data_IF_150075046899
#
_entry.id   IF_150075046899
#
_cell.length_a   1.000
_cell.length_b   1.000
_cell.length_c   1.000
_cell.angle_alpha   90.00
_cell.angle_beta   90.00
_cell.angle_gamma   90.00
#
_symmetry.space_group_name_H-M   'P 1'
#
loop_
_entity.id
_entity.type
_entity.pdbx_description
1 polymer ?
#
# COMPACT_ATOMS: atom_id res chain seq x y z
N UNK A 1 -6.97 0.04 -19.01
CA UNK A 1 -5.44 -0.87 -18.22
C UNK A 1 -4.24 -0.67 -18.33
N UNK A 2 -4.00 0.58 -19.52
CA UNK A 2 -2.89 1.17 -19.67
C UNK A 2 -1.46 1.25 -18.38
N UNK A 3 -2.13 1.90 -17.16
CA UNK A 3 -1.33 2.33 -16.33
C UNK A 3 -1.28 1.48 -15.04
N UNK A 4 -1.89 0.49 -14.86
CA UNK A 4 -2.03 -0.89 -14.39
C UNK A 4 -0.89 -1.49 -14.95
N UNK A 5 -1.02 -2.11 -16.82
CA UNK A 5 0.18 -2.34 -16.98
C UNK A 5 1.66 -2.14 -16.72
N UNK A 6 1.71 -0.19 -16.91
CA UNK A 6 3.25 0.36 -16.75
C UNK A 6 3.53 -0.01 -15.14
N UNK A 7 2.71 -0.40 -14.35
CA UNK A 7 2.77 -0.52 -13.31
C UNK A 7 3.40 -1.91 -12.60
N UNK A 8 2.70 -2.97 -13.67
CA UNK A 8 3.30 -4.52 -12.88
C UNK A 8 4.21 -4.37 -13.97
N UNK A 9 4.85 -4.16 -14.99
CA UNK A 9 6.00 -3.95 -15.63
C UNK A 9 7.43 -3.38 -14.68
N UNK A 10 6.91 -1.97 -14.46
CA UNK A 10 7.65 -1.15 -13.56
C UNK A 10 8.26 -1.99 -12.18
N UNK A 11 7.34 -1.99 -11.45
CA UNK A 11 7.33 -2.61 -9.80
C UNK A 11 7.20 -4.33 -9.69
N UNK A 12 7.08 -5.14 -10.73
CA UNK A 12 6.78 -6.52 -10.90
C UNK A 12 6.34 -7.07 -9.82
N UNK A 13 4.67 -6.88 -10.01
CA UNK A 13 3.21 -7.29 -9.67
C UNK A 13 2.52 -8.30 -9.99
N UNK A 14 1.57 -8.15 -9.26
CA UNK A 14 0.37 -9.07 -9.41
C UNK A 14 -1.10 -7.76 -9.37
N UNK A 15 -1.76 -8.22 -10.39
CA UNK A 15 -3.36 -7.15 -10.47
C UNK A 15 -4.17 -8.28 -10.37
N UNK A 16 -5.17 -7.53 -9.14
CA UNK A 16 -6.16 -8.92 -8.85
C UNK A 16 -7.48 -8.08 -8.74
N UNK A 17 -8.66 -8.32 -8.66
CA UNK A 17 -10.15 -8.24 -8.88
C UNK A 17 -11.01 -9.01 -7.76
N UNK A 18 -11.51 -8.42 -6.56
CA UNK A 18 -11.85 -9.44 -5.82
C UNK A 18 -13.26 -9.00 -5.48
N UNK A 19 -14.52 -9.60 -5.04
CA UNK A 19 -15.88 -8.83 -4.68
C UNK A 19 -15.52 -8.62 -3.15
N UNK A 20 -15.84 -7.91 -2.78
CA UNK A 20 -15.47 -7.47 -1.14
C UNK A 20 -16.37 -8.30 -0.31
N UNK A 21 -16.02 -8.82 0.42
CA UNK A 21 -16.43 -9.86 1.23
C UNK A 21 -18.08 -8.95 2.27
N UNK A 22 -18.14 -8.75 2.83
CA UNK A 22 -18.54 -7.45 3.40
C UNK A 22 -19.55 -5.98 2.67
N UNK A 23 -19.40 -5.76 1.28
CA UNK A 23 -19.84 -4.75 0.95
C UNK A 23 -20.74 -5.05 -0.54
N UNK A 24 -20.45 -6.01 -0.86
CA UNK A 24 -21.17 -6.24 -2.35
C UNK A 24 -20.57 -5.84 -3.63
N UNK A 25 -19.81 -4.74 -3.12
CA UNK A 25 -18.85 -4.11 -4.29
C UNK A 25 -17.35 -4.82 -4.68
N UNK A 26 -16.75 -4.37 -6.06
CA UNK A 26 -15.55 -4.85 -6.18
C UNK A 26 -14.28 -4.16 -5.69
N UNK A 27 -13.21 -4.85 -5.06
CA UNK A 27 -11.72 -4.36 -4.90
C UNK A 27 -10.92 -4.62 -6.15
N UNK A 28 -10.25 -3.17 -6.81
CA UNK A 28 -9.30 -3.96 -7.50
C UNK A 28 -7.87 -3.31 -6.54
N UNK A 29 -6.24 -4.44 -7.26
CA UNK A 29 -5.82 -3.86 -6.22
C UNK A 29 -4.45 -4.49 -7.25
N UNK A 30 -3.78 -3.70 -6.91
CA UNK A 30 -2.05 -3.86 -7.54
C UNK A 30 -1.00 -3.57 -6.38
N UNK A 31 -0.32 -4.61 -6.43
CA UNK A 31 1.03 -4.62 -5.77
C UNK A 31 2.31 -5.21 -6.23
N UNK A 32 3.25 -5.79 -5.61
CA UNK A 32 4.33 -5.94 -5.74
C UNK A 32 4.42 -7.66 -5.18
N UNK A 33 4.92 -8.72 -5.85
CA UNK A 33 4.27 -9.69 -5.91
C UNK A 33 4.75 -10.58 -4.78
N UNK A 34 5.71 -9.98 -4.11
CA UNK A 34 6.28 -10.38 -2.04
C UNK A 34 4.98 -10.06 -1.51
N UNK A 35 4.34 -9.24 -1.82
CA UNK A 35 3.23 -8.70 -0.78
C UNK A 35 2.04 -9.43 -1.06
N UNK A 36 1.66 -10.05 -2.58
CA UNK A 36 0.60 -10.53 -2.67
C UNK A 36 -0.20 -11.61 -1.74
N UNK A 37 0.77 -12.22 -1.58
CA UNK A 37 0.73 -13.77 -0.64
C UNK A 37 -0.30 -13.51 0.41
N UNK A 38 0.43 -12.61 1.45
CA UNK A 38 -0.33 -12.21 2.84
C UNK A 38 -1.43 -10.95 2.48
N UNK A 39 -1.45 -10.43 1.23
CA UNK A 39 -2.74 -9.53 1.23
C UNK A 39 -3.96 -10.63 0.83
N UNK A 40 -3.64 -11.28 -0.16
CA UNK A 40 -5.05 -12.54 -0.20
C UNK A 40 -4.98 -13.43 0.27
N UNK A 41 -4.01 -14.30 0.99
CA UNK A 41 -4.25 -15.11 2.35
C UNK A 41 -5.28 -14.30 3.25
N UNK A 42 -5.07 -13.17 3.59
CA UNK A 42 -5.77 -12.28 5.10
C UNK A 42 -7.01 -12.09 4.33
N UNK A 43 -7.30 -11.53 3.12
CA UNK A 43 -8.40 -11.49 2.36
C UNK A 43 -9.32 -12.39 2.04
N UNK A 44 -8.96 -13.71 1.94
CA UNK A 44 -9.71 -14.84 1.77
C UNK A 44 -10.00 -15.39 3.13
N UNK A 45 -9.01 -14.94 4.26
CA UNK A 45 -8.64 -16.07 5.45
C UNK A 45 -10.08 -15.75 6.43
N UNK A 46 -10.20 -16.18 7.63
CA UNK A 46 -10.83 -15.84 8.47
C UNK A 46 -11.85 -14.72 8.90
N UNK A 47 -13.11 -14.24 9.67
CA UNK A 47 -13.83 -12.64 9.18
C UNK A 47 -12.53 -11.74 10.07
N UNK A 48 -11.61 -12.29 10.78
CA UNK A 48 -11.09 -11.45 11.76
C UNK A 48 -9.92 -10.73 10.73
N UNK A 49 -9.19 -11.85 10.45
CA UNK A 49 -8.30 -11.43 9.15
C UNK A 49 -8.46 -10.47 7.67
N UNK A 50 -9.74 -10.91 7.10
CA UNK A 50 -10.05 -10.00 6.30
C UNK A 50 -10.66 -8.84 6.94
N UNK A 51 -11.10 -8.51 8.14
CA UNK A 51 -11.33 -7.33 8.82
C UNK A 51 -10.20 -6.27 8.79
N UNK A 52 -8.69 -7.04 9.23
CA UNK A 52 -7.67 -6.55 9.75
C UNK A 52 -7.01 -5.74 8.36
N UNK A 53 -6.91 -6.83 7.36
CA UNK A 53 -7.20 -6.31 5.78
C UNK A 53 -7.83 -4.90 5.23
N UNK A 54 -8.75 -5.66 5.33
CA UNK A 54 -10.00 -4.20 4.84
C UNK A 54 -9.36 -3.00 5.78
N UNK A 55 -9.42 -2.94 7.11
CA UNK A 55 -9.15 -1.65 7.88
C UNK A 55 -7.37 -0.80 7.14
N UNK A 56 -6.36 -1.73 6.45
CA UNK A 56 -5.45 -1.55 6.11
C UNK A 56 -5.25 -0.96 4.82
N UNK A 57 -6.96 -1.44 4.08
CA UNK A 57 -7.05 -0.68 2.87
C UNK A 57 -7.45 1.11 3.05
N UNK A 58 -8.51 0.96 3.82
CA UNK A 58 -9.24 2.47 4.73
C UNK A 58 -8.55 2.97 5.22
N UNK A 59 -7.37 2.91 5.76
CA UNK A 59 -6.40 3.62 6.34
C UNK A 59 -5.40 4.14 5.71
N UNK A 60 -4.89 3.16 4.39
CA UNK A 60 -3.80 3.60 3.59
C UNK A 60 -4.40 4.03 2.50
N UNK A 61 -4.90 5.36 1.99
CA UNK A 61 -5.20 6.08 1.34
C UNK A 61 -4.09 5.96 -0.50
N UNK A 62 -3.26 6.12 0.15
CA UNK A 62 -2.01 5.77 -0.91
C UNK A 62 -1.44 4.38 -1.50
N UNK A 63 -1.66 3.27 -0.60
CA UNK A 63 -1.81 1.99 -1.25
C UNK A 63 -2.83 1.47 -2.46
N UNK A 64 -1.87 0.91 -3.50
CA UNK A 64 -2.47 0.96 -5.08
C UNK A 64 -3.66 -0.13 -4.73
N UNK A 65 -4.74 0.60 -4.06
CA UNK A 65 -6.30 -0.59 -4.28
C UNK A 65 -7.37 0.06 -3.75
N UNK A 66 -7.88 0.35 -4.71
CA UNK A 66 -9.74 0.85 -4.69
C UNK A 66 -11.14 0.04 -4.81
N UNK A 67 -12.27 0.59 -4.84
CA UNK A 67 -13.20 -0.43 -5.09
C UNK A 67 -14.04 0.43 -6.04
N UNK A 68 -15.13 -0.41 -6.53
CA UNK A 68 -16.24 0.05 -7.11
C UNK A 68 -17.36 -0.57 -7.40
N UNK A 69 -18.38 -0.50 -7.54
CA UNK A 69 -19.93 -1.25 -7.32
C UNK A 69 -19.85 -2.53 -8.49
N UNK A 70 -18.83 -1.91 -9.55
CA UNK A 70 -19.05 -2.74 -10.62
C UNK A 70 -17.06 -3.35 -10.93
N UNK A 71 -16.85 -4.38 -11.14
CA UNK A 71 -15.28 -4.83 -11.46
C UNK A 71 -14.89 -3.92 -12.39
N UNK A 72 -15.54 -2.99 -13.52
CA UNK A 72 -15.10 -2.33 -14.01
C UNK A 72 -14.41 -0.98 -13.76
N UNK A 73 -15.72 -0.51 -13.13
CA UNK A 73 -15.88 0.75 -12.06
C UNK A 73 -14.60 0.90 -11.01
N UNK A 74 -14.47 -0.57 -10.15
CA UNK A 74 -12.92 -1.13 -9.32
C UNK A 74 -11.56 -0.68 -10.29
N UNK A 75 -11.46 -0.85 -11.38
CA UNK A 75 -10.62 -1.03 -12.26
C UNK A 75 -9.88 0.59 -13.02
N UNK A 76 -10.99 0.94 -13.08
CA UNK A 76 -10.92 2.84 -13.43
C UNK A 76 -10.47 3.61 -12.86
N UNK A 77 -10.87 2.91 -11.07
CA UNK A 77 -10.72 4.16 -10.10
C UNK A 77 -9.31 3.79 -9.96
N UNK A 78 -8.62 2.52 -9.68
CA UNK A 78 -7.62 1.70 -9.80
C UNK A 78 -6.61 2.77 -10.99
N UNK A 79 -6.91 2.72 -11.81
CA UNK A 79 -5.92 3.54 -12.85
C UNK A 79 -5.85 4.95 -12.29
N UNK A 80 -7.09 5.49 -12.23
CA UNK A 80 -7.12 7.17 -12.28
C UNK A 80 -6.32 7.03 -10.67
N UNK A 81 -6.19 6.43 -10.09
CA UNK A 81 -5.51 6.51 -8.80
C UNK A 81 -4.07 6.43 -9.02
N UNK A 82 -3.79 5.42 -9.43
CA UNK A 82 -2.69 5.07 -9.78
C UNK A 82 -1.66 6.50 -11.04
N UNK A 83 -2.29 6.77 -11.73
CA UNK A 83 -2.01 8.67 -12.22
C UNK A 83 -1.58 9.38 -10.79
N UNK A 84 -2.62 9.31 -10.09
CA UNK A 84 -2.02 10.38 -9.26
C UNK A 84 -1.05 10.37 -8.48
N UNK A 85 -0.62 8.55 -8.18
CA UNK A 85 0.68 7.81 -7.14
C UNK A 85 2.01 8.00 -7.77
N UNK A 86 1.94 7.77 -9.47
CA UNK A 86 2.68 7.34 -9.74
C UNK A 86 3.06 8.38 -11.64
N UNK A 87 4.30 8.83 -12.17
CA UNK A 87 4.88 9.21 -13.27
C UNK A 87 5.49 7.75 -13.68
N UNK A 88 4.64 7.44 -14.76
CA UNK A 88 5.94 6.28 -15.40
C UNK A 88 6.65 6.97 -16.80
N UNK A 89 7.96 6.60 -16.56
CA UNK A 89 8.82 6.92 -17.39
C UNK A 89 9.71 5.91 -18.16
N UNK A 90 9.75 6.20 -19.27
CA UNK A 90 11.03 5.26 -20.20
C UNK A 90 12.13 5.59 -19.86
N UNK A 91 13.13 4.88 -19.06
CA UNK A 91 15.12 5.02 -18.80
C UNK A 91 15.77 4.94 -20.22
N UNK A 92 16.34 5.70 -20.74
CA UNK A 92 17.24 5.33 -21.86
C UNK A 92 17.67 4.35 -22.00
N UNK A 93 17.42 3.57 -23.33
CA UNK A 93 18.33 1.98 -23.40
C UNK A 93 17.50 0.61 -22.45
N UNK A 94 16.13 0.92 -22.13
CA UNK A 94 15.93 0.09 -21.05
C UNK A 94 14.43 0.18 -21.75
N UNK A 95 13.69 -1.25 -22.25
CA UNK A 95 12.44 -1.42 -22.43
C UNK A 95 11.31 -1.13 -21.73
N UNK A 96 11.56 -1.36 -20.15
CA UNK A 96 10.37 -1.52 -19.18
C UNK A 96 10.39 -0.18 -18.94
N UNK A 97 8.98 0.03 -18.23
CA UNK A 97 8.53 1.38 -17.75
C UNK A 97 9.26 1.38 -15.96
N UNK A 98 9.39 2.73 -15.56
CA UNK A 98 10.12 3.04 -13.90
C UNK A 98 8.99 3.85 -13.73
N UNK A 99 8.27 3.49 -12.36
CA UNK A 99 7.22 4.01 -11.45
C UNK A 99 7.96 4.94 -10.76
N UNK A 100 7.82 6.17 -11.03
CA UNK A 100 8.48 7.30 -9.81
C UNK A 100 7.15 7.40 -8.98
N UNK A 101 7.29 7.30 -7.67
CA UNK A 101 6.18 7.65 -6.98
C UNK A 101 6.45 9.41 -6.86
N UNK A 102 4.72 10.41 -6.96
CA UNK A 102 4.59 11.07 -6.77
C UNK A 102 4.55 11.43 -4.99
N UNK A 103 4.80 10.61 -4.22
CA UNK A 103 4.64 10.72 -2.68
C UNK A 103 5.70 10.18 -1.94
N UNK A 104 6.32 10.61 -0.43
CA UNK A 104 7.09 10.41 0.03
C UNK A 104 6.71 9.23 1.19
N UNK A 105 6.98 8.08 1.32
CA UNK A 105 6.82 7.35 2.86
C UNK A 105 7.98 7.15 3.19
N UNK A 106 8.28 7.94 4.31
CA UNK A 106 9.16 8.40 5.05
C UNK A 106 8.99 7.46 6.68
N UNK A 107 10.45 6.74 7.01
CA UNK A 107 10.29 5.98 7.99
C UNK A 107 11.20 6.92 9.19
N UNK A 108 11.27 7.34 10.25
CA UNK A 108 12.38 7.77 11.27
C UNK A 108 13.87 6.57 11.62
N UNK A 109 14.65 6.75 11.20
CA UNK A 109 15.73 6.10 11.90
C UNK A 109 15.65 6.26 13.37
N UNK A 110 16.26 5.01 14.02
CA UNK A 110 16.60 5.03 15.54
C UNK A 110 17.43 5.90 16.04
N UNK A 111 17.21 7.02 17.04
CA UNK A 111 18.09 8.07 17.67
C UNK A 111 18.41 8.05 18.91
N UNK A 112 18.83 8.36 19.48
CA UNK A 112 18.91 8.47 21.22
C UNK A 112 18.59 10.19 21.13
N UNK A 113 18.17 10.13 22.75
CA UNK A 113 17.02 11.69 22.86
C UNK A 113 17.74 13.08 22.38
N UNK A 114 19.20 12.47 22.22
CA UNK A 114 19.91 14.02 22.06
C UNK A 114 20.09 14.40 20.86
N UNK A 115 19.96 13.24 20.34
CA UNK A 115 19.98 13.01 18.60
C UNK A 115 19.17 13.43 17.59
N UNK A 116 19.47 14.40 16.38
CA UNK A 116 18.59 14.97 15.67
C UNK A 116 18.05 13.41 15.04
N UNK A 117 16.37 13.74 14.97
CA UNK A 117 16.31 12.83 14.30
C UNK A 117 15.84 12.72 12.71
N UNK A 118 16.98 11.71 11.64
CA UNK A 118 16.80 11.63 10.80
C UNK A 118 15.53 10.48 9.90
N UNK A 119 15.25 10.41 8.59
CA UNK A 119 14.50 10.09 7.96
C UNK A 119 15.26 8.79 6.79
N UNK A 120 14.27 8.02 6.26
CA UNK A 120 14.59 7.42 5.20
C UNK A 120 13.49 6.73 4.18
N UNK A 121 13.60 6.56 3.22
CA UNK A 121 12.35 6.21 2.41
C UNK A 121 12.17 4.56 2.64
N UNK A 122 10.86 4.76 2.75
CA UNK A 122 10.32 2.94 2.40
C UNK A 122 9.58 2.43 1.47
N UNK A 123 9.77 1.41 0.96
CA UNK A 123 8.42 1.05 -0.22
C UNK A 123 7.38 0.34 0.77
N UNK A 124 6.09 -0.10 0.01
CA UNK A 124 4.80 -1.06 0.17
C UNK A 124 5.59 -1.96 1.08
N UNK A 125 6.08 -2.85 0.31
CA UNK A 125 6.44 -4.26 0.46
C UNK A 125 7.34 -4.02 2.38
N UNK A 126 8.48 -3.19 2.58
CA UNK A 126 8.75 -3.18 3.78
C UNK A 126 7.54 -3.04 4.79
N UNK A 127 6.86 -2.18 4.19
CA UNK A 127 5.27 -2.06 5.47
C UNK A 127 4.71 -3.28 5.49
N UNK A 128 4.70 -3.95 4.57
CA UNK A 128 3.89 -5.22 4.24
C UNK A 128 4.48 -6.30 5.45
N UNK A 129 6.19 -6.00 5.35
CA UNK A 129 6.67 -7.38 5.58
C UNK A 129 7.12 -6.86 7.17
N UNK A 130 6.74 -5.84 7.82
CA UNK A 130 6.32 -5.26 8.98
C UNK A 130 5.29 -5.76 9.63
N UNK A 131 4.25 -5.73 9.05
CA UNK A 131 3.01 -6.61 8.91
C UNK A 131 3.05 -8.02 9.31
N UNK A 132 3.54 -8.52 8.42
CA UNK A 132 3.86 -10.25 8.48
C UNK A 132 4.46 -10.81 9.36
N UNK A 133 4.86 -9.92 10.28
CA UNK A 133 5.76 -10.12 11.75
C UNK A 133 5.24 -9.88 12.72
N UNK A 134 3.75 -9.80 12.54
CA UNK A 134 2.87 -9.55 13.68
C UNK A 134 1.92 -10.96 13.69
N UNK A 135 2.75 -10.92 14.76
CA UNK A 135 2.08 -13.03 15.39
C UNK A 135 0.63 -12.65 15.98
N UNK A 136 -0.23 -11.51 15.79
CA UNK A 136 -1.42 -11.26 16.64
C UNK A 136 -2.64 -11.33 15.51
N UNK A 137 -3.56 -11.94 15.79
CA UNK A 137 -5.17 -12.05 14.59
C UNK A 137 -5.65 -10.88 14.32
N UNK A 138 -5.28 -9.94 15.36
CA UNK A 138 -5.48 -8.15 15.03
C UNK A 138 -4.04 -7.55 14.44
N UNK A 139 -3.78 -8.15 13.93
CA UNK A 139 -1.98 -7.54 13.42
C UNK A 139 -1.62 -6.29 12.94
N UNK A 140 -3.00 -6.14 12.39
CA UNK A 140 -2.89 -4.37 11.79
C UNK A 140 -2.81 -3.48 13.09
N UNK A 141 -4.00 -3.51 13.75
CA UNK A 141 -4.23 -3.03 15.12
C UNK A 141 -3.42 -3.30 16.09
N UNK A 142 -2.73 -4.17 16.37
CA UNK A 142 -1.60 -4.52 17.18
C UNK A 142 0.12 -3.84 16.60
N UNK A 143 -0.01 -3.63 15.26
CA UNK A 143 0.95 -3.41 14.58
C UNK A 143 0.99 -1.72 14.77
N UNK A 144 -0.02 -1.29 14.64
CA UNK A 144 -0.19 0.34 14.81
C UNK A 144 0.09 0.95 16.26
N UNK A 145 -0.53 0.09 16.89
CA UNK A 145 -0.63 0.41 18.62
C UNK A 145 0.64 0.71 19.40
N UNK A 146 1.69 -0.38 18.27
CA UNK A 146 3.15 -0.97 18.90
C UNK A 146 3.86 -0.25 17.95
N UNK A 147 3.76 0.16 17.31
CA UNK A 147 4.43 0.70 16.55
C UNK A 147 5.10 2.40 16.71
N UNK A 148 6.26 2.34 17.34
CA UNK A 148 7.07 3.38 17.80
C UNK A 148 8.67 3.83 17.13
N UNK A 149 9.07 4.48 17.66
CA UNK A 149 10.52 5.38 16.41
C UNK A 149 11.44 3.99 16.52
N UNK A 150 11.18 3.00 17.58
CA UNK A 150 12.67 1.62 17.82
C UNK A 150 11.54 0.51 17.40
N UNK A 151 10.62 0.26 16.81
CA UNK A 151 9.77 -0.84 16.90
C UNK A 151 8.97 -0.48 15.36
N UNK A 152 8.41 -1.56 14.37
CA UNK A 152 7.77 -1.46 13.43
C UNK A 152 7.78 0.15 12.61
N UNK A 153 9.31 0.80 12.36
CA UNK A 153 9.88 1.69 11.75
C UNK A 153 9.22 2.50 10.07
N UNK A 154 9.17 0.64 9.25
CA UNK A 154 8.79 1.03 7.86
C UNK A 154 7.19 1.23 7.65
N UNK A 155 6.29 0.77 9.21
CA UNK A 155 4.88 1.04 9.89
C UNK A 155 4.26 2.37 9.71
N UNK A 156 5.78 2.79 10.38
CA UNK A 156 6.23 4.44 11.66
C UNK A 156 5.10 5.46 10.16
N UNK A 157 5.92 5.21 8.94
CA UNK A 157 6.25 6.18 7.63
C UNK A 157 4.70 6.23 7.18
N UNK A 158 3.57 4.78 7.41
CA UNK A 158 2.53 5.08 6.63
C UNK A 158 1.00 5.67 7.84
N UNK A 159 1.54 5.56 9.47
CA UNK A 159 0.42 6.07 10.23
C UNK A 159 1.08 7.72 10.60
N UNK A 160 2.34 7.90 10.10
CA UNK A 160 2.75 9.37 10.13
C UNK A 160 2.48 10.29 8.67
N UNK A 161 2.22 9.47 7.82
CA UNK A 161 1.95 10.28 7.00
C UNK A 161 1.05 11.58 6.52
N UNK A 162 1.35 12.58 6.21
CA UNK A 162 0.64 13.52 6.21
C UNK A 162 -0.27 13.70 4.87
N UNK A 163 -1.32 13.60 4.72
CA UNK A 163 -2.18 14.03 3.21
C UNK A 163 -1.98 15.20 2.76
N UNK A 164 -1.47 15.66 1.86
CA UNK A 164 -1.60 17.08 1.18
C UNK A 164 -2.39 17.30 -0.10
N UNK A 165 -2.48 17.98 -0.65
CA UNK A 165 -2.60 18.52 -2.02
C UNK A 165 -3.63 17.18 -2.87
N UNK A 166 -2.94 17.00 -4.00
CA UNK A 166 -3.77 16.24 -4.57
C UNK A 166 -4.47 14.68 -3.73
N UNK A 167 -3.30 14.35 -2.80
CA UNK A 167 -3.80 13.43 -2.30
C UNK A 167 -4.73 13.29 -1.11
N UNK A 168 -5.37 14.57 -1.34
CA UNK A 168 -6.54 14.89 -0.27
C UNK A 168 -8.08 14.14 -0.87
N UNK A 169 -7.46 14.19 -2.51
CA UNK A 169 -9.03 13.75 -3.11
C UNK A 169 -8.72 12.09 -3.28
N UNK A 170 -7.43 11.58 -2.43
CA UNK A 170 -7.88 9.56 -2.41
C UNK A 170 -8.03 9.72 -0.93
N UNK A 171 -8.40 10.20 -0.33
CA UNK A 171 -9.35 9.98 1.35
C UNK A 171 -10.92 10.10 0.96
#
# INVERSE_FOLDING_TARGET
MEVINKYLESEGGQFAVEQERYGGSFRAIVCHRSACDFIFDNLEGDDLDGTQMQSFFWDNALFPSTTGNTVQEAVENLESKLKILYTFEKQSGVKSWVAVRNFELKAPYDCDDDEEQTFYDVSWLDIINDLKLVSSRYFYDSAKEQASLTKRRDLHALISFNYTDDFLSLK
#
